data_IF_751134633022
#
_entry.id   IF_751134633022
#
_cell.length_a   1.000
_cell.length_b   1.000
_cell.length_c   1.000
_cell.angle_alpha   90.00
_cell.angle_beta   90.00
_cell.angle_gamma   90.00
#
_symmetry.space_group_name_H-M   'P 1'
#
loop_
_entity.id
_entity.type
_entity.pdbx_description
1 polymer ?
#
# COMPACT_ATOMS: atom_id res chain seq x y z
N UNK A 1 -52.84 31.64 0.32
CA UNK A 1 -54.08 31.46 -0.89
C UNK A 1 -53.12 30.99 -1.88
N UNK A 2 -53.10 29.65 -2.04
CA UNK A 2 -52.71 28.97 -3.42
C UNK A 2 -53.63 29.45 -4.73
N UNK A 3 -53.43 29.17 -5.65
CA UNK A 3 -53.25 27.44 -6.45
C UNK A 3 -51.73 26.80 -6.73
N UNK A 4 -51.54 25.95 -6.96
CA UNK A 4 -51.72 24.25 -6.90
C UNK A 4 -52.53 23.64 -8.39
N UNK A 5 -51.48 23.32 -9.49
CA UNK A 5 -51.37 22.49 -9.98
C UNK A 5 -50.46 22.12 -11.16
N UNK A 6 -49.28 21.80 -11.43
CA UNK A 6 -49.69 19.54 -11.46
C UNK A 6 -49.54 19.75 -13.02
N UNK A 7 -48.46 18.64 -13.15
CA UNK A 7 -48.02 17.81 -14.07
C UNK A 7 -46.41 17.27 -14.18
N UNK A 8 -46.48 16.33 -14.28
CA UNK A 8 -45.21 15.50 -14.41
C UNK A 8 -44.67 15.06 -15.90
N UNK A 9 -43.39 15.29 -15.94
CA UNK A 9 -42.73 13.80 -16.73
C UNK A 9 -41.32 14.24 -17.25
N UNK A 10 -40.24 13.54 -17.12
CA UNK A 10 -39.83 12.81 -17.35
C UNK A 10 -38.10 12.75 -17.83
N UNK A 11 -37.12 11.89 -16.76
CA UNK A 11 -35.93 11.83 -17.86
C UNK A 11 -35.01 11.77 -16.74
N UNK A 12 -34.49 10.93 -15.84
CA UNK A 12 -33.68 9.67 -16.39
C UNK A 12 -32.32 10.14 -17.16
N UNK A 13 -31.23 9.48 -15.78
CA UNK A 13 -29.91 9.78 -16.23
C UNK A 13 -29.40 10.75 -15.01
N UNK A 14 -28.33 10.32 -14.15
CA UNK A 14 -27.23 9.11 -14.28
C UNK A 14 -26.44 8.95 -13.22
N UNK A 15 -26.26 7.96 -12.75
CA UNK A 15 -25.64 8.00 -11.57
C UNK A 15 -24.62 6.75 -11.46
N UNK A 16 -23.65 7.80 -10.79
CA UNK A 16 -22.01 6.89 -11.39
C UNK A 16 -21.37 5.70 -10.19
N UNK A 17 -21.85 4.41 -10.74
CA UNK A 17 -21.53 3.28 -11.03
C UNK A 17 -20.20 2.73 -9.87
N UNK A 18 -20.73 2.51 -8.67
CA UNK A 18 -20.98 1.88 -7.36
C UNK A 18 -21.99 0.47 -8.06
N UNK A 19 -22.07 -0.21 -8.16
CA UNK A 19 -22.43 -1.78 -8.92
C UNK A 19 -22.29 -2.89 -8.02
N UNK A 20 -22.74 -3.16 -6.62
CA UNK A 20 -22.68 -4.20 -6.48
C UNK A 20 -23.50 -4.98 -7.20
N UNK A 21 -23.43 -6.48 -7.87
CA UNK A 21 -24.39 -7.14 -8.47
C UNK A 21 -24.98 -7.84 -7.26
N UNK A 22 -26.52 -8.10 -6.91
CA UNK A 22 -27.12 -8.68 -6.08
C UNK A 22 -27.70 -9.84 -6.49
N UNK A 23 -26.91 -10.34 -7.40
CA UNK A 23 -26.71 -12.23 -7.02
C UNK A 23 -25.61 -13.04 -7.10
N UNK A 24 -25.52 -12.94 -5.75
CA UNK A 24 -24.49 -13.86 -5.20
C UNK A 24 -24.62 -15.39 -5.15
N UNK A 25 -25.17 -16.27 -5.99
CA UNK A 25 -25.41 -17.81 -5.49
C UNK A 25 -24.98 -18.55 -4.38
N UNK A 26 -25.53 -18.75 -3.33
CA UNK A 26 -24.56 -19.44 -2.04
C UNK A 26 -23.95 -19.95 -2.53
N UNK A 27 -22.07 -19.82 -1.88
CA UNK A 27 -20.94 -20.34 -2.59
C UNK A 27 -21.05 -21.71 -0.99
N UNK A 28 -21.31 -23.16 -1.88
CA UNK A 28 -21.29 -24.22 -1.49
C UNK A 28 -19.43 -23.99 -0.68
N UNK A 29 -19.35 -24.27 0.25
CA UNK A 29 -18.03 -24.57 0.56
C UNK A 29 -17.03 -25.80 0.43
N UNK A 30 -15.89 -25.70 -0.76
CA UNK A 30 -15.40 -26.95 -1.31
C UNK A 30 -14.76 -27.91 -0.59
N UNK A 31 -15.33 -28.65 0.04
CA UNK A 31 -14.51 -29.75 0.25
C UNK A 31 -12.78 -30.31 -0.54
N UNK A 32 -11.80 -29.62 0.71
CA UNK A 32 -10.97 -30.26 0.09
C UNK A 32 -10.65 -31.39 -0.51
N UNK A 33 -10.94 -31.26 -1.58
CA UNK A 33 -10.51 -32.64 -2.30
C UNK A 33 -9.03 -33.02 -3.05
N UNK A 34 -8.42 -33.80 -2.29
CA UNK A 34 -6.89 -34.04 -2.56
C UNK A 34 -6.62 -34.28 -4.17
N UNK A 35 -5.45 -33.01 -4.44
CA UNK A 35 -5.25 -32.95 -5.77
C UNK A 35 -3.72 -33.31 -5.73
N UNK A 36 -3.45 -34.44 -5.86
CA UNK A 36 -1.99 -35.20 -6.27
C UNK A 36 -2.14 -34.65 -7.90
N UNK A 37 -1.32 -34.15 -8.24
CA UNK A 37 -0.15 -34.20 -9.93
C UNK A 37 -0.34 -32.48 -10.50
N UNK A 38 0.30 -31.39 -9.76
CA UNK A 38 0.16 -30.45 -10.43
C UNK A 38 1.80 -29.92 -10.67
N UNK A 39 2.72 -30.81 -11.13
CA UNK A 39 4.16 -30.07 -11.54
C UNK A 39 3.59 -28.60 -12.16
N UNK A 40 3.84 -27.64 -11.04
CA UNK A 40 3.72 -26.21 -11.47
C UNK A 40 5.54 -25.80 -10.77
N UNK A 41 5.96 -25.26 -11.49
CA UNK A 41 7.67 -24.92 -11.30
C UNK A 41 6.80 -23.25 -10.32
N UNK A 42 6.50 -23.09 -9.25
CA UNK A 42 6.73 -21.66 -8.46
C UNK A 42 7.80 -22.17 -7.82
N UNK A 43 8.87 -21.55 -8.06
CA UNK A 43 9.95 -21.08 -7.23
C UNK A 43 9.42 -19.90 -6.17
N UNK A 44 8.05 -19.76 -5.71
CA UNK A 44 7.68 -18.87 -4.72
C UNK A 44 8.15 -19.50 -3.20
N UNK A 45 9.93 -19.06 -2.61
CA UNK A 45 10.52 -19.65 -1.99
C UNK A 45 9.32 -19.41 -0.52
N UNK A 46 9.26 -20.43 0.12
CA UNK A 46 8.48 -20.36 1.38
C UNK A 46 8.85 -19.11 2.05
N UNK A 47 7.73 -18.27 1.75
CA UNK A 47 7.49 -16.84 2.96
C UNK A 47 7.89 -17.69 4.01
N UNK A 48 9.37 -16.79 4.65
CA UNK A 48 10.43 -16.92 5.84
C UNK A 48 9.16 -16.78 6.99
N UNK A 49 8.82 -17.52 7.87
CA UNK A 49 8.15 -16.79 9.42
C UNK A 49 9.21 -15.92 9.62
N UNK A 50 8.52 -14.88 10.00
CA UNK A 50 9.28 -13.67 10.78
C UNK A 50 10.46 -14.15 11.60
N UNK A 51 11.55 -14.37 11.10
CA UNK A 51 13.08 -14.51 11.89
C UNK A 51 13.18 -13.51 13.09
N UNK A 52 13.39 -13.23 14.50
CA UNK A 52 13.89 -12.10 14.73
C UNK A 52 14.91 -11.76 14.35
N UNK A 53 14.76 -10.73 13.44
CA UNK A 53 16.19 -10.16 12.81
C UNK A 53 15.72 -8.55 12.60
N UNK A 54 16.60 -7.67 13.51
CA UNK A 54 16.77 -6.24 13.07
C UNK A 54 15.81 -5.62 11.75
N UNK A 55 14.60 -5.57 11.26
CA UNK A 55 14.29 -5.77 10.07
C UNK A 55 13.99 -3.91 9.67
N UNK A 56 14.75 -3.50 8.42
CA UNK A 56 14.66 -1.87 8.33
C UNK A 56 13.50 -1.96 6.92
N UNK A 57 12.60 -1.15 7.87
CA UNK A 57 11.49 -0.55 7.01
C UNK A 57 11.69 0.38 6.31
N UNK A 58 11.31 0.72 4.82
CA UNK A 58 11.29 1.82 4.45
C UNK A 58 10.03 2.55 3.96
N UNK A 59 8.94 3.76 4.27
CA UNK A 59 8.29 4.28 3.85
C UNK A 59 8.66 5.39 2.72
N UNK A 60 7.73 4.85 1.88
CA UNK A 60 8.23 5.76 0.66
C UNK A 60 6.74 6.32 0.18
N UNK A 61 7.21 7.77 0.03
CA UNK A 61 6.18 8.71 0.15
C UNK A 61 5.53 9.16 1.31
N UNK A 62 5.74 9.92 1.78
CA UNK A 62 5.53 10.41 3.45
C UNK A 62 4.41 11.30 3.35
N UNK A 63 3.42 11.30 3.11
CA UNK A 63 2.15 11.58 2.99
C UNK A 63 0.92 11.80 4.25
N UNK A 64 0.28 11.75 4.10
CA UNK A 64 -1.01 11.73 5.43
C UNK A 64 -0.62 10.59 5.82
N UNK A 65 -1.37 9.44 4.66
CA UNK A 65 -1.39 7.78 5.08
C UNK A 65 -0.03 7.20 5.56
N UNK A 66 1.33 8.09 4.72
CA UNK A 66 2.66 7.44 5.00
C UNK A 66 3.32 8.03 6.45
N UNK A 67 2.80 9.05 6.90
CA UNK A 67 3.08 9.52 8.08
C UNK A 67 2.20 8.70 9.44
N UNK A 68 1.31 8.50 9.28
CA UNK A 68 -0.01 7.74 10.32
C UNK A 68 0.48 6.50 10.31
N UNK A 69 0.87 5.81 9.01
CA UNK A 69 1.53 4.26 9.71
C UNK A 69 3.17 4.56 10.10
N UNK A 70 3.56 5.63 9.88
CA UNK A 70 5.18 5.55 10.65
C UNK A 70 4.81 5.93 11.90
N UNK A 71 3.75 7.24 12.09
CA UNK A 71 3.40 7.21 13.86
C UNK A 71 3.17 5.92 14.51
N UNK A 72 2.36 5.32 13.33
CA UNK A 72 1.92 3.53 14.12
C UNK A 72 2.99 2.88 14.63
N UNK A 73 4.11 2.79 13.88
CA UNK A 73 5.51 2.04 13.97
C UNK A 73 5.67 1.85 15.25
N UNK A 74 6.40 3.20 15.24
CA UNK A 74 6.88 3.63 16.56
C UNK A 74 6.47 3.79 17.82
N UNK A 75 4.60 4.05 18.07
CA UNK A 75 3.91 3.97 18.95
C UNK A 75 4.05 2.08 19.30
N UNK A 76 3.67 1.37 18.35
CA UNK A 76 4.18 -0.08 17.97
C UNK A 76 5.26 -0.64 18.97
N UNK A 77 6.18 0.56 19.20
CA UNK A 77 7.69 -0.25 19.87
C UNK A 77 8.79 -0.19 18.56
N UNK A 78 8.61 0.04 17.21
CA UNK A 78 9.66 -0.21 16.34
C UNK A 78 10.46 1.13 16.60
N UNK A 79 11.78 0.31 16.57
CA UNK A 79 12.90 2.02 17.32
C UNK A 79 13.02 2.48 15.36
N UNK A 80 12.79 4.39 15.34
CA UNK A 80 13.82 4.90 14.71
C UNK A 80 14.33 4.45 13.88
N UNK A 81 16.11 4.37 14.70
CA UNK A 81 16.66 3.84 13.99
C UNK A 81 16.40 2.93 12.44
N UNK A 82 15.82 1.68 12.56
CA UNK A 82 15.40 1.06 11.32
C UNK A 82 14.24 1.52 10.86
N UNK A 83 13.86 2.52 11.04
CA UNK A 83 12.64 2.98 9.95
C UNK A 83 13.11 4.27 9.11
N UNK A 84 13.22 3.96 7.74
CA UNK A 84 13.68 5.08 6.85
C UNK A 84 12.35 5.61 6.09
N UNK A 85 12.61 6.67 5.63
CA UNK A 85 11.81 7.90 4.78
C UNK A 85 11.89 8.28 3.66
N UNK A 86 10.95 8.36 2.83
CA UNK A 86 11.26 9.47 1.65
C UNK A 86 10.14 9.97 1.41
N UNK A 87 10.61 11.00 1.18
CA UNK A 87 9.71 12.29 0.30
C UNK A 87 10.31 13.48 -0.67
N UNK A 88 9.37 13.94 -1.17
CA UNK A 88 9.95 15.15 -2.09
C UNK A 88 10.38 15.99 -1.75
N UNK A 89 9.97 16.71 -0.43
CA UNK A 89 10.25 18.36 -0.09
C UNK A 89 11.11 18.14 0.86
N UNK A 90 12.18 19.26 0.86
CA UNK A 90 13.23 18.64 1.56
C UNK A 90 12.83 19.07 3.14
N UNK A 91 11.81 20.21 3.13
CA UNK A 91 11.56 21.39 4.54
C UNK A 91 10.75 19.78 5.58
N UNK A 92 9.91 19.02 4.40
CA UNK A 92 9.47 17.93 5.29
C UNK A 92 10.40 16.74 5.90
N UNK A 93 11.20 16.26 4.74
CA UNK A 93 12.25 15.19 5.12
C UNK A 93 12.53 15.79 7.17
N UNK A 94 13.32 16.89 6.94
CA UNK A 94 13.77 17.93 8.18
C UNK A 94 12.45 17.79 9.30
N UNK A 95 11.43 18.06 9.19
CA UNK A 95 10.60 17.58 9.75
C UNK A 95 9.83 16.26 10.43
N UNK A 96 10.06 15.46 9.71
CA UNK A 96 9.96 13.81 9.87
C UNK A 96 11.28 13.61 10.74
N UNK A 97 12.41 13.85 10.22
CA UNK A 97 13.21 13.95 11.06
C UNK A 97 13.41 14.38 12.59
N UNK A 98 13.45 15.34 12.45
CA UNK A 98 13.02 16.42 13.85
C UNK A 98 11.69 15.31 14.86
N UNK A 99 10.31 15.27 14.38
CA UNK A 99 9.71 14.81 15.17
C UNK A 99 9.36 13.29 15.40
N UNK A 100 9.93 12.77 14.86
CA UNK A 100 9.62 11.02 15.00
C UNK A 100 11.13 10.38 15.05
N UNK A 101 12.18 11.32 15.08
CA UNK A 101 13.66 10.63 14.79
C UNK A 101 14.00 9.29 13.72
N UNK A 102 13.27 9.63 13.07
CA UNK A 102 13.67 8.72 12.01
C UNK A 102 14.46 9.20 10.71
N UNK A 103 15.15 8.74 9.93
CA UNK A 103 16.20 8.78 8.73
C UNK A 103 15.68 8.75 7.36
N UNK A 104 15.59 10.32 6.81
CA UNK A 104 15.19 10.44 5.21
C UNK A 104 16.28 9.97 4.32
N UNK A 105 15.77 9.71 3.98
CA UNK A 105 16.80 8.91 2.68
C UNK A 105 16.25 9.27 1.58
N UNK A 106 17.14 9.00 0.14
CA UNK A 106 16.56 8.56 -1.42
C UNK A 106 15.64 7.75 -1.70
N UNK A 107 15.02 7.08 -2.86
CA UNK A 107 14.10 6.19 -2.70
C UNK A 107 15.13 4.87 -3.54
N UNK A 108 16.35 5.34 -3.86
CA UNK A 108 17.30 3.96 -4.21
C UNK A 108 18.45 3.89 -2.64
N UNK A 109 18.46 4.54 -1.97
CA UNK A 109 18.73 4.09 -0.72
C UNK A 109 18.15 3.07 -0.13
N UNK A 110 16.82 3.79 0.10
CA UNK A 110 15.48 2.54 0.69
C UNK A 110 15.04 1.50 0.24
N UNK A 111 15.28 1.09 -1.20
CA UNK A 111 15.53 0.35 -2.06
C UNK A 111 16.62 -0.87 -1.80
N UNK A 112 17.75 -0.13 -1.43
CA UNK A 112 19.36 -1.16 -1.33
C UNK A 112 18.96 -1.60 0.43
N UNK A 113 18.96 -0.78 0.94
CA UNK A 113 18.74 -0.54 2.78
C UNK A 113 17.68 -1.48 3.52
N UNK A 114 16.67 -1.17 2.67
CA UNK A 114 15.22 -2.05 3.67
C UNK A 114 14.59 -3.11 3.24
N UNK A 115 14.94 -3.97 4.19
CA UNK A 115 13.92 -5.29 4.00
C UNK A 115 12.72 -5.21 3.82
N UNK A 116 11.82 -4.22 4.15
CA UNK A 116 10.61 -4.05 3.33
C UNK A 116 10.36 -2.89 2.85
N UNK A 117 9.71 -2.49 1.77
CA UNK A 117 9.25 -1.35 1.14
C UNK A 117 7.59 -1.06 1.46
N UNK A 118 7.29 -0.11 1.85
CA UNK A 118 5.85 0.36 2.00
C UNK A 118 5.10 1.51 1.21
N UNK A 119 4.85 1.29 0.21
CA UNK A 119 4.57 2.16 -1.06
C UNK A 119 3.16 3.21 -0.58
N UNK A 120 3.64 4.45 -0.30
CA UNK A 120 2.50 5.24 0.15
C UNK A 120 2.36 6.42 -0.31
N UNK A 121 2.28 6.46 -2.27
CA UNK A 121 2.70 7.36 -3.07
C UNK A 121 1.32 7.31 -3.52
N UNK A 122 1.04 8.46 -4.35
CA UNK A 122 -0.54 8.58 -5.41
C UNK A 122 -0.24 7.71 -6.42
N UNK A 123 -1.30 7.03 -6.80
CA UNK A 123 -1.21 6.08 -7.77
C UNK A 123 -0.67 6.77 -9.47
N UNK A 124 -0.53 8.06 -9.56
CA UNK A 124 -0.43 9.07 -10.58
C UNK A 124 1.33 8.99 -10.56
N UNK A 125 1.80 9.10 -8.96
CA UNK A 125 3.17 8.90 -8.75
C UNK A 125 4.11 7.34 -8.85
N UNK A 126 3.12 6.90 -8.82
CA UNK A 126 3.54 4.67 -8.63
C UNK A 126 4.34 4.75 -9.67
N UNK A 127 4.14 4.40 -10.92
CA UNK A 127 4.86 4.25 -12.41
C UNK A 127 5.90 4.77 -12.46
N UNK A 128 5.93 6.23 -12.43
CA UNK A 128 7.84 6.78 -12.08
C UNK A 128 8.47 6.25 -10.91
N UNK A 129 7.64 5.99 -9.72
CA UNK A 129 8.83 5.18 -8.37
C UNK A 129 8.95 3.86 -8.70
N UNK A 130 8.37 3.06 -9.51
CA UNK A 130 8.57 1.87 -9.98
C UNK A 130 9.84 1.36 -10.58
N UNK A 131 9.59 3.02 -12.19
CA UNK A 131 10.56 2.79 -12.52
C UNK A 131 12.09 3.27 -12.29
N UNK A 132 12.06 4.08 -11.08
CA UNK A 132 13.16 4.28 -10.58
C UNK A 132 13.90 3.15 -9.89
N UNK A 133 12.96 2.43 -9.13
CA UNK A 133 13.09 1.29 -7.76
C UNK A 133 13.48 -0.14 -8.61
N UNK A 134 13.24 -0.22 -10.20
CA UNK A 134 13.47 -0.95 -11.05
C UNK A 134 15.10 -1.75 -11.22
N UNK A 135 16.04 -0.92 -11.12
CA UNK A 135 17.52 -0.91 -11.28
C UNK A 135 18.18 -1.36 -9.37
N UNK A 136 17.46 -1.82 -8.74
CA UNK A 136 17.77 -1.41 -7.28
C UNK A 136 16.94 -2.78 -6.64
N UNK A 137 16.36 -3.43 -7.12
CA UNK A 137 15.66 -4.63 -6.17
C UNK A 137 16.56 -5.83 -6.15
N UNK A 138 16.95 -6.19 -5.25
CA UNK A 138 17.39 -7.39 -5.70
C UNK A 138 17.09 -9.05 -6.38
N UNK A 139 17.74 -9.04 -6.96
CA UNK A 139 17.16 -10.66 -7.98
C UNK A 139 16.77 -10.98 -7.15
N UNK A 140 14.73 -11.48 -7.16
CA UNK A 140 14.90 -12.89 -6.31
C UNK A 140 15.16 -13.84 -6.76
N UNK A 141 16.04 -14.29 -5.72
CA UNK A 141 16.89 -15.66 -6.31
C UNK A 141 16.02 -16.97 -5.93
#
# INVERSE_FOLDING_TARGET
>A
MAPRDGMRKGGGGENPGWYLPTDIPPTGRPTPTRLRDARMTRDDPPRRAPTAMTQKVAVLGTGKIGEALLSGMIRSGWPPADLLVTTRRQERAEELRTRHGVTPVSNQEAAKTADTLILTVKPQDMGVLLDELAPTSPPTA
#
